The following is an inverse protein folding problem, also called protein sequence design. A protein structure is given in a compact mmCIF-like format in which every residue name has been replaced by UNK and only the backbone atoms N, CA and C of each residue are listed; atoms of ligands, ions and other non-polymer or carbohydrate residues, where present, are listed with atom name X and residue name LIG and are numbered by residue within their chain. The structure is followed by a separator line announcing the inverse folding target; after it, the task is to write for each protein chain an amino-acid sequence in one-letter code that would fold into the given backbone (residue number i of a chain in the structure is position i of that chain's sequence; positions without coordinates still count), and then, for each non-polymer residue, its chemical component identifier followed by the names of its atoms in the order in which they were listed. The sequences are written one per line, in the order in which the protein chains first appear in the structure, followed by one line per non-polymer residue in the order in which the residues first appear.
data_IF_217474523851
#
_entry.id   IF_217474523851
#
_cell.length_a   1.000
_cell.length_b   1.000
_cell.length_c   1.000
_cell.angle_alpha   90.00
_cell.angle_beta   90.00
_cell.angle_gamma   90.00
#
_symmetry.space_group_name_H-M   'P 1'
#
loop_
_entity.id
_entity.type
_entity.pdbx_description
1 polymer ?
#
# COMPACT_ATOMS: atom_id res chain seq x y z
N UNK A 1 3.55 23.75 -2.67
CA UNK A 1 3.21 22.46 -2.36
C UNK A 1 2.32 21.51 -3.53
N UNK A 2 3.04 20.62 -3.96
CA UNK A 2 2.07 19.61 -5.21
C UNK A 2 0.62 19.38 -4.65
N UNK A 3 0.20 19.45 -5.80
CA UNK A 3 -1.46 18.84 -5.41
C UNK A 3 -1.78 17.51 -6.30
N UNK A 4 -2.94 17.18 -5.80
CA UNK A 4 -3.50 15.69 -6.04
C UNK A 4 -3.03 15.16 -7.87
N UNK A 5 -3.72 16.26 -8.51
CA UNK A 5 -3.47 15.47 -9.70
C UNK A 5 -2.43 15.81 -10.39
N UNK A 6 -1.74 17.02 -9.82
CA UNK A 6 0.29 16.86 -10.01
C UNK A 6 0.88 15.47 -9.51
N UNK A 7 0.64 15.15 -8.55
CA UNK A 7 1.58 13.78 -8.24
C UNK A 7 0.64 12.21 -8.75
N UNK A 8 -0.61 12.03 -8.85
CA UNK A 8 -0.94 11.38 -9.62
C UNK A 8 -0.39 11.09 -11.18
N UNK A 9 -0.39 12.09 -11.80
CA UNK A 9 0.27 12.28 -13.42
C UNK A 9 1.49 11.97 -13.01
N UNK A 10 2.68 12.67 -12.30
CA UNK A 10 3.89 11.92 -12.07
C UNK A 10 4.12 10.74 -11.62
N UNK A 11 3.33 10.19 -11.01
CA UNK A 11 3.53 8.09 -10.50
C UNK A 11 2.92 7.48 -11.92
N UNK A 12 1.87 8.34 -12.63
CA UNK A 12 1.52 7.46 -13.77
C UNK A 12 2.37 7.59 -14.76
N UNK A 13 2.73 8.26 -15.11
CA UNK A 13 4.01 8.95 -16.08
C UNK A 13 5.07 8.02 -15.86
N UNK A 14 5.73 7.99 -14.10
CA UNK A 14 6.89 6.78 -13.51
C UNK A 14 6.31 5.36 -14.26
N UNK A 15 5.47 4.89 -13.77
CA UNK A 15 4.87 3.77 -14.02
C UNK A 15 4.73 3.50 -15.51
N UNK A 16 4.42 4.32 -16.23
CA UNK A 16 4.60 4.20 -17.41
C UNK A 16 5.86 4.06 -17.68
N UNK A 17 6.74 4.80 -17.71
CA UNK A 17 8.23 4.84 -17.71
C UNK A 17 8.84 3.45 -17.60
N UNK A 18 8.66 3.16 -16.40
CA UNK A 18 9.17 1.70 -15.94
C UNK A 18 8.53 0.70 -16.63
N UNK A 19 7.43 0.89 -17.21
CA UNK A 19 6.88 -0.06 -18.43
C UNK A 19 5.78 -1.04 -17.77
N UNK A 20 4.72 -0.51 -16.92
CA UNK A 20 3.78 -1.29 -16.01
C UNK A 20 2.38 -0.97 -16.83
N UNK A 21 1.64 -1.29 -16.73
CA UNK A 21 0.02 -1.38 -17.20
C UNK A 21 -0.54 -0.86 -15.79
N UNK A 22 -1.20 0.21 -15.62
CA UNK A 22 -1.95 0.52 -14.82
C UNK A 22 -3.72 -0.11 -14.94
N UNK A 23 -4.24 -1.02 -14.55
CA UNK A 23 -5.65 -1.68 -14.77
C UNK A 23 -6.55 -0.50 -13.59
N UNK A 24 -6.15 -0.27 -12.67
CA UNK A 24 -7.30 0.52 -11.69
C UNK A 24 -6.64 1.29 -11.38
N UNK A 25 -7.39 2.84 -11.09
CA UNK A 25 -6.92 4.30 -10.50
C UNK A 25 -8.10 4.55 -9.82
N UNK A 26 -7.62 4.67 -8.34
CA UNK A 26 -8.62 5.64 -7.29
C UNK A 26 -8.25 6.71 -6.75
N UNK A 27 -8.38 8.14 -7.18
CA UNK A 27 -8.13 9.09 -7.12
C UNK A 27 -9.27 9.81 -5.99
N UNK A 28 -10.29 9.27 -6.05
CA UNK A 28 -11.12 9.98 -4.86
C UNK A 28 -11.08 9.55 -3.36
N UNK A 29 -10.14 8.81 -3.02
CA UNK A 29 -9.61 8.60 -1.40
C UNK A 29 -9.57 9.78 -1.12
N UNK A 30 -9.88 10.52 0.78
CA UNK A 30 -10.18 11.65 0.94
C UNK A 30 -8.55 11.46 1.43
N UNK A 31 -7.54 9.99 1.23
CA UNK A 31 -6.53 10.79 2.41
C UNK A 31 -5.30 10.48 0.80
N UNK A 32 -5.86 10.51 -0.18
CA UNK A 32 -4.87 10.22 -1.42
C UNK A 32 -5.48 9.53 -2.35
N UNK A 33 -5.05 8.02 -2.53
CA UNK A 33 -5.28 7.18 -3.88
C UNK A 33 -4.56 6.07 -3.78
N UNK A 34 -4.77 5.58 -4.61
CA UNK A 34 -3.45 4.31 -5.69
C UNK A 34 -3.65 3.96 -6.81
N UNK A 35 -2.76 3.81 -7.45
CA UNK A 35 -2.64 2.80 -8.81
C UNK A 35 -2.49 1.41 -8.61
N UNK A 36 -3.77 0.53 -9.16
CA UNK A 36 -3.81 -1.32 -9.23
C UNK A 36 -2.79 -1.76 -10.46
N UNK A 37 -1.68 -2.44 -10.25
CA UNK A 37 -1.13 -2.62 -11.40
C UNK A 37 -1.61 -3.94 -11.62
N UNK A 38 -1.47 -4.98 -13.45
CA UNK A 38 -1.82 -5.88 -14.09
C UNK A 38 -1.42 -6.29 -12.96
N UNK A 39 -1.48 -8.20 -12.45
CA UNK A 39 -0.93 -8.91 -11.60
C UNK A 39 -0.05 -9.87 -12.80
N UNK A 40 -0.31 -9.99 -13.94
CA UNK A 40 0.58 -10.47 -14.97
C UNK A 40 1.79 -9.71 -15.31
N UNK A 41 1.91 -8.40 -14.51
CA UNK A 41 3.65 -8.20 -14.18
C UNK A 41 4.23 -7.59 -12.55
N UNK A 42 3.44 -9.25 -11.86
CA UNK A 42 3.54 -8.95 -10.64
C UNK A 42 5.65 -9.43 -10.08
N UNK A 43 5.65 -10.16 -11.21
CA UNK A 43 7.54 -10.50 -11.19
C UNK A 43 8.03 -9.42 -11.25
N UNK A 44 7.37 -8.78 -12.46
CA UNK A 44 8.54 -7.45 -12.45
C UNK A 44 8.08 -6.45 -11.53
N UNK A 45 7.10 -6.42 -11.35
CA UNK A 45 6.59 -5.39 -9.81
C UNK A 45 7.32 -5.76 -8.44
N UNK A 46 7.40 -7.06 -7.92
CA UNK A 46 8.80 -7.40 -7.46
C UNK A 46 10.40 -6.89 -7.55
N UNK A 47 10.59 -7.01 -9.01
CA UNK A 47 11.88 -6.77 -9.12
C UNK A 47 12.17 -5.03 -9.40
N UNK A 48 11.24 -4.46 -9.33
CA UNK A 48 11.36 -3.03 -9.50
C UNK A 48 11.36 -2.79 -8.17
N UNK A 49 10.68 -2.71 -7.12
CA UNK A 49 10.29 -2.69 -5.61
C UNK A 49 10.65 -3.29 -4.23
N UNK A 50 10.76 -4.76 -4.79
CA UNK A 50 11.44 -5.55 -3.61
C UNK A 50 12.12 -6.77 -4.43
N UNK A 51 13.68 -6.06 -5.32
CA UNK A 51 14.21 -7.06 -5.24
C UNK A 51 15.37 -7.80 -4.51
N UNK A 52 15.00 -7.92 -3.35
CA UNK A 52 15.84 -8.75 -2.37
C UNK A 52 14.62 -10.22 -1.63
N UNK A 53 13.72 -10.00 -2.51
CA UNK A 53 12.43 -10.74 -2.24
C UNK A 53 12.35 -11.70 -3.73
N UNK A 54 12.07 -13.18 -3.45
CA UNK A 54 11.25 -13.97 -4.46
C UNK A 54 10.01 -13.91 -4.13
N UNK A 55 9.40 -13.58 -5.28
CA UNK A 55 7.90 -13.79 -5.87
C UNK A 55 7.30 -14.98 -5.18
N UNK A 56 8.20 -16.39 -5.51
CA UNK A 56 7.40 -17.53 -5.62
C UNK A 56 7.29 -17.73 -3.82
N UNK A 57 7.99 -17.09 -2.93
CA UNK A 57 8.34 -16.68 -1.67
C UNK A 57 6.59 -16.08 -0.96
N UNK A 58 7.03 -15.19 -1.61
CA UNK A 58 5.69 -14.03 -1.87
C UNK A 58 4.35 -14.26 -2.00
N UNK A 59 4.50 -14.84 -3.25
CA UNK A 59 3.04 -15.57 -3.46
C UNK A 59 2.22 -16.76 -3.02
N UNK A 60 1.93 -16.64 -1.73
CA UNK A 60 1.41 -17.59 -0.93
C UNK A 60 0.68 -18.45 -1.66
N UNK A 61 -0.28 -17.76 -2.50
CA UNK A 61 -1.58 -18.06 -3.37
C UNK A 61 -1.58 -17.71 -4.51
N UNK A 62 -2.17 -17.15 -5.44
CA UNK A 62 -1.69 -17.56 -7.02
C UNK A 62 -1.41 -15.98 -7.66
N UNK A 63 -1.83 -14.82 -6.69
CA UNK A 63 -1.92 -13.33 -6.55
C UNK A 63 -0.76 -13.20 -5.42
N UNK A 64 -0.49 -11.59 -5.70
CA UNK A 64 -0.03 -10.54 -5.28
C UNK A 64 -0.61 -9.26 -4.84
N UNK A 65 -1.32 -8.94 -6.26
CA UNK A 65 -2.39 -7.93 -6.30
C UNK A 65 -1.07 -6.21 -5.98
N UNK A 66 -0.29 -6.44 -6.90
CA UNK A 66 0.38 -5.16 -6.95
C UNK A 66 0.00 -3.77 -7.04
N UNK A 67 0.22 -2.92 -5.90
CA UNK A 67 -0.42 -1.22 -6.12
C UNK A 67 0.57 -0.54 -5.95
N UNK A 68 0.42 0.90 -5.73
CA UNK A 68 0.95 1.99 -5.38
C UNK A 68 0.21 3.00 -4.64
N UNK A 69 0.31 3.34 -3.34
CA UNK A 69 -0.39 4.13 -2.94
C UNK A 69 0.16 5.28 -2.85
N UNK A 70 -0.64 6.38 -2.55
CA UNK A 70 -0.16 7.84 -2.43
C UNK A 70 -0.76 8.61 -1.50
N UNK A 71 -0.43 9.10 -0.08
CA UNK A 71 -0.78 9.40 0.74
C UNK A 71 -0.49 11.19 0.79
N UNK A 72 -1.65 11.90 1.10
CA UNK A 72 -0.92 13.29 0.92
C UNK A 72 -0.29 13.38 2.38
N UNK A 73 0.24 15.02 2.54
CA UNK A 73 0.65 15.36 3.59
C UNK A 73 -0.32 15.73 4.83
N UNK A 74 -0.20 15.25 5.91
CA UNK A 74 -0.81 15.60 6.86
C UNK A 74 -2.23 15.05 7.03
N UNK A 75 -2.43 13.46 6.17
CA UNK A 75 -3.49 12.77 6.30
C UNK A 75 -2.73 11.26 6.59
N UNK A 76 -3.78 10.91 6.69
CA UNK A 76 -4.00 9.12 7.41
C UNK A 76 -4.43 8.06 6.78
N UNK A 77 -4.36 6.87 6.59
CA UNK A 77 -5.71 5.80 5.99
C UNK A 77 -6.58 5.68 7.52
N UNK A 78 -7.14 5.14 7.39
CA UNK A 78 -8.45 4.59 9.02
C UNK A 78 -7.18 3.45 9.30
N UNK A 79 -7.58 3.33 10.61
CA UNK A 79 -6.72 2.40 11.33
C UNK A 79 -7.72 1.05 11.47
N UNK A 80 -6.94 -0.03 10.53
CA UNK A 80 -7.55 -0.76 10.09
C UNK A 80 -7.13 -2.44 10.09
N UNK A 81 -7.70 -2.82 10.11
CA UNK A 81 -6.63 -4.48 9.71
C UNK A 81 -8.32 -5.61 8.81
N UNK A 82 -7.30 -6.73 8.05
CA UNK A 82 -7.73 -7.75 6.92
C UNK A 82 -8.04 -8.98 7.42
N UNK A 83 -9.06 -8.90 7.03
CA UNK A 83 -9.28 -11.13 7.64
C UNK A 83 -8.44 -12.00 6.59
N UNK A 84 -8.12 -12.02 5.23
CA UNK A 84 -7.91 -12.62 4.25
C UNK A 84 -6.34 -12.36 3.73
N UNK A 85 -5.37 -11.82 4.32
CA UNK A 85 -4.26 -11.08 3.56
C UNK A 85 -3.49 -10.41 4.98
N UNK A 86 -1.87 -10.92 4.25
CA UNK A 86 -1.15 -10.01 4.90
C UNK A 86 -0.67 -8.92 3.98
N UNK A 87 0.48 -7.99 4.35
CA UNK A 87 0.82 -6.69 3.52
C UNK A 87 1.91 -6.80 3.51
N UNK A 88 3.03 -6.39 2.22
CA UNK A 88 4.54 -5.83 2.73
C UNK A 88 4.16 -4.33 1.83
N UNK A 89 5.03 -3.47 2.45
CA UNK A 89 5.00 -2.05 2.12
C UNK A 89 6.21 -1.40 1.79
N UNK A 90 6.52 -1.00 1.14
CA UNK A 90 8.05 0.00 0.55
C UNK A 90 8.06 1.14 0.07
N UNK A 91 8.31 2.22 1.02
CA UNK A 91 8.71 3.45 0.84
C UNK A 91 9.21 3.68 -0.12
N UNK A 92 8.37 4.33 -1.36
CA UNK A 92 9.15 5.05 -2.49
C UNK A 92 9.70 6.05 -2.58
N UNK A 93 8.38 7.23 -1.96
CA UNK A 93 9.17 8.86 -1.70
C UNK A 93 8.27 8.85 -0.51
N UNK A 94 8.85 9.71 0.32
CA UNK A 94 8.67 10.18 1.66
C UNK A 94 9.83 11.17 2.41
N UNK A 95 9.77 10.92 3.49
CA UNK A 95 9.38 9.51 4.47
C UNK A 95 7.84 9.55 4.51
N UNK A 96 7.33 8.21 5.10
CA UNK A 96 6.16 8.14 5.82
C UNK A 96 5.93 7.33 6.84
N UNK A 97 5.10 7.57 7.76
CA UNK A 97 4.90 6.69 8.90
C UNK A 97 4.44 5.69 8.73
N UNK A 98 4.11 4.66 9.66
CA UNK A 98 3.00 3.31 9.86
C UNK A 98 2.98 3.29 11.31
N UNK A 99 1.42 2.84 11.49
CA UNK A 99 1.06 2.77 13.02
C UNK A 99 1.07 1.30 13.01
N UNK A 100 1.34 0.49 13.94
CA UNK A 100 0.84 -0.97 13.76
C UNK A 100 0.36 -1.20 15.63
N UNK A 101 -0.24 -2.10 15.84
CA UNK A 101 -0.68 -2.74 16.79
C UNK A 101 -1.36 -3.99 16.51
N UNK A 102 -1.27 -5.32 17.64
CA UNK A 102 -1.55 -6.44 17.54
C UNK A 102 -3.39 -6.34 18.25
N UNK A 103 -3.75 -5.38 18.55
CA UNK A 103 -5.29 -4.94 18.88
C UNK A 103 -5.47 -3.60 18.64
N UNK A 104 -6.96 -3.34 19.03
CA UNK A 104 -7.41 -1.96 18.39
C UNK A 104 -6.49 -0.85 19.41
N UNK A 105 -6.00 -0.90 20.18
CA UNK A 105 -5.18 0.56 20.87
C UNK A 105 -3.75 0.76 19.47
N UNK A 106 -4.04 2.07 19.06
CA UNK A 106 -3.05 2.23 18.69
C UNK A 106 -1.79 2.15 19.42
N UNK A 107 -0.82 1.83 19.17
CA UNK A 107 0.66 1.74 19.88
C UNK A 107 1.97 2.30 19.24
N UNK A 108 2.65 1.28 18.05
CA UNK A 108 3.76 1.44 18.01
C UNK A 108 3.73 2.43 16.38
N UNK A 109 4.60 3.63 16.33
CA UNK A 109 5.07 3.59 15.17
C UNK A 109 6.05 3.99 14.41
N UNK A 110 6.42 3.66 13.19
CA UNK A 110 7.21 3.39 12.68
C UNK A 110 7.68 4.30 11.24
N UNK A 111 9.02 5.20 11.18
CA UNK A 111 9.19 5.94 9.86
C UNK A 111 10.12 4.90 9.19
N UNK A 112 9.41 5.01 8.07
CA UNK A 112 10.00 4.80 6.64
C UNK A 112 10.63 5.83 6.05
N UNK A 113 11.69 5.54 5.87
CA UNK A 113 12.52 6.28 4.35
C UNK A 113 12.66 5.80 3.43
N UNK A 114 12.59 6.25 2.42
CA UNK A 114 12.77 6.00 1.12
C UNK A 114 13.65 4.90 0.40
N UNK A 115 13.12 3.49 1.04
CA UNK A 115 13.78 2.59 0.37
C UNK A 115 13.31 1.38 1.50
N UNK A 116 12.67 2.13 2.97
CA UNK A 116 12.02 1.59 3.95
C UNK A 116 11.03 0.07 3.76
N UNK A 117 11.09 -1.11 4.11
CA UNK A 117 10.15 -1.86 4.31
C UNK A 117 9.61 -2.30 5.28
N UNK A 118 8.19 -2.42 5.54
CA UNK A 118 7.46 -3.07 6.59
C UNK A 118 6.88 -4.33 6.19
N UNK A 119 6.41 -5.40 7.03
CA UNK A 119 5.55 -6.44 6.74
C UNK A 119 4.26 -6.30 7.78
N UNK A 120 3.11 -6.10 7.40
CA UNK A 120 2.34 -6.15 8.44
C UNK A 120 1.43 -7.76 7.89
N UNK A 121 1.32 -8.00 9.07
CA UNK A 121 0.80 -9.43 8.98
C UNK A 121 -1.19 -9.69 8.92
N UNK A 122 -1.56 -10.70 8.67
CA UNK A 122 -2.89 -10.98 8.93
C UNK A 122 -3.48 -10.43 10.02
N UNK A 123 -4.52 -9.87 10.11
CA UNK A 123 -5.11 -9.30 11.41
C UNK A 123 -4.73 -7.99 12.15
N UNK A 124 -2.94 -8.00 12.08
CA UNK A 124 -2.61 -6.72 12.42
C UNK A 124 -3.20 -5.18 12.29
N UNK A 125 -3.60 -4.81 13.30
CA UNK A 125 -3.97 -3.07 12.50
C UNK A 125 -2.61 -2.60 12.07
N UNK A 126 -2.93 -1.57 11.71
CA UNK A 126 -2.23 -0.76 10.57
C UNK A 126 -3.11 0.65 9.98
N UNK A 127 -1.76 1.50 9.87
CA UNK A 127 -2.24 2.69 9.15
C UNK A 127 -0.58 3.25 8.23
N UNK A 128 -1.01 4.02 7.33
CA UNK A 128 -0.44 4.63 6.49
C UNK A 128 -0.33 6.16 7.08
N UNK A 129 0.73 6.94 7.23
CA UNK A 129 0.30 8.23 7.81
C UNK A 129 1.22 9.37 6.77
N UNK A 130 0.71 10.18 5.84
CA UNK A 130 1.89 10.84 5.37
C UNK A 130 2.21 11.86 6.36
N UNK A 131 3.15 12.84 6.40
CA UNK A 131 3.95 13.89 6.81
C UNK A 131 3.82 15.09 6.41
N UNK A 132 5.25 15.57 5.84
CA UNK A 132 4.97 16.99 5.28
C UNK A 132 4.99 16.89 3.57
N UNK A 133 5.06 15.88 2.92
CA UNK A 133 4.53 15.68 1.78
C UNK A 133 3.85 14.46 1.30
N UNK A 134 3.76 14.43 -0.21
CA UNK A 134 3.32 13.72 -0.72
C UNK A 134 4.18 12.15 -0.18
N UNK A 135 3.30 11.06 0.23
CA UNK A 135 4.34 9.79 0.43
C UNK A 135 3.90 8.88 -0.88
N UNK A 136 4.75 8.12 -1.21
CA UNK A 136 4.38 6.77 -2.22
C UNK A 136 5.30 5.20 -1.57
N UNK A 137 3.86 4.77 -1.84
CA UNK A 137 4.54 3.17 -1.14
C UNK A 137 4.15 2.25 -2.07
N UNK A 138 5.09 1.36 -2.76
CA UNK A 138 4.53 0.18 -3.15
C UNK A 138 4.42 -0.82 -2.26
N UNK A 139 3.03 -1.74 -2.78
CA UNK A 139 2.09 -2.65 -1.74
C UNK A 139 2.05 -3.81 -2.49
N UNK A 140 1.96 -4.77 -1.54
CA UNK A 140 2.00 -6.64 -1.87
C UNK A 140 0.64 -6.88 -1.62
N UNK A 141 -0.16 -7.81 -1.57
CA UNK A 141 -0.99 -8.32 -0.45
C UNK A 141 -0.34 -9.89 -0.73
N UNK A 142 -0.42 -10.29 0.51
CA UNK A 142 -0.29 -11.91 0.71
C UNK A 142 -1.50 -12.37 0.95
N UNK A 143 -2.40 -12.81 0.03
CA UNK A 143 -3.39 -13.66 0.11
C UNK A 143 -2.99 -14.77 0.73
N UNK A 144 -4.30 -14.99 2.06
CA UNK A 144 -3.89 -15.96 2.88
C UNK A 144 -5.02 -17.20 2.86
N UNK A 145 -5.94 -17.37 1.63
CA UNK A 145 -6.94 -18.27 1.47
C UNK A 145 -6.97 -17.87 -0.07
N UNK A 146 -6.42 -19.20 -1.04
CA UNK A 146 -6.91 -19.23 -2.30
C UNK A 146 -8.29 -19.45 -2.68
N UNK A 147 -9.04 -19.79 -1.76
CA UNK A 147 -10.25 -20.38 -2.24
C UNK A 147 -11.01 -18.68 -2.03
N UNK A 148 -11.30 -17.89 -1.38
CA UNK A 148 -11.33 -16.74 -1.45
C UNK A 148 -10.37 -15.57 -1.15
N UNK A 149 -9.88 -15.09 -1.91
CA UNK A 149 -8.58 -14.13 -2.01
C UNK A 149 -9.49 -12.81 -1.77
N UNK A 150 -8.33 -11.93 -1.14
CA UNK A 150 -8.58 -10.63 -0.09
C UNK A 150 -9.19 -9.85 -1.75
N UNK A 151 -10.05 -8.61 -0.63
CA UNK A 151 -10.36 -7.69 -2.09
C UNK A 151 -10.43 -6.27 -1.16
N UNK A 152 -10.72 -5.00 -1.77
CA UNK A 152 -11.45 -4.13 -1.16
C UNK A 152 -12.09 -3.86 0.02
N UNK A 153 -12.81 -5.32 -0.03
CA UNK A 153 -14.20 -5.26 0.83
C UNK A 153 -13.43 -5.55 2.24
N UNK A 154 -12.20 -6.26 2.11
CA UNK A 154 -11.59 -7.41 3.37
C UNK A 154 -11.02 -5.85 3.97
N UNK A 155 -11.83 -5.32 4.66
CA UNK A 155 -11.11 -4.01 5.60
C UNK A 155 -12.57 -3.97 7.07
N UNK A 156 -11.76 -4.04 8.12
CA UNK A 156 -12.39 -3.35 9.54
C UNK A 156 -11.63 -2.09 9.78
N UNK A 157 -12.36 -1.10 9.36
CA UNK A 157 -11.92 0.16 9.83
C UNK A 157 -12.71 0.38 11.80
N UNK A 158 -11.28 0.47 12.35
CA UNK A 158 -11.67 0.70 13.46
C UNK A 158 -11.62 2.05 14.31
N UNK A 159 -11.07 2.98 13.57
CA UNK A 159 -10.92 4.32 13.29
C UNK A 159 -10.78 4.82 11.72
N UNK A 160 -11.56 6.03 11.79
CA UNK A 160 -11.04 6.87 10.80
C UNK A 160 -11.19 8.44 11.04
N UNK A 161 -10.14 9.25 10.37
CA UNK A 161 -10.49 10.27 10.17
C UNK A 161 -11.42 10.97 9.52
N UNK A 162 -12.26 10.23 8.14
CA UNK A 162 -13.07 10.97 7.58
C UNK A 162 -14.60 10.23 7.24
N UNK A 163 -14.75 9.76 8.85
CA UNK A 163 -16.04 8.87 9.15
C UNK A 163 -16.08 7.83 7.90
N UNK A 164 -15.45 6.95 7.33
CA UNK A 164 -16.33 6.27 6.58
C UNK A 164 -16.54 4.39 7.39
#
# INVERSE_FOLDING_TARGET
MTDKNSIFKKIADMLHGQGFTVINKDDQRPWGGFFVIDEDEAAKFVSQYFPDEDIDELKITEKISPKILLVAPQTRLSWQYHHRRAEIWKCIEGPVAVATSDNDEEKQQHLLQPGGIIRLKQGQRHRLIGIDKWGIVAEIWQHTNADDPSNEDDIVRVQDDFGR
#
